data_IF_857119121891
#
_entry.id   IF_857119121891
#
_cell.length_a   1.000
_cell.length_b   1.000
_cell.length_c   1.000
_cell.angle_alpha   90.00
_cell.angle_beta   90.00
_cell.angle_gamma   90.00
#
_symmetry.space_group_name_H-M   'P 1'
#
loop_
_entity.id
_entity.type
_entity.pdbx_description
1 polymer ?
#
# COMPACT_ATOMS: atom_id res chain seq x y z
N UNK A 1 0.11 31.77 -3.39
CA UNK A 1 -0.50 30.95 -3.81
C UNK A 1 0.14 30.00 -2.64
N UNK A 2 -0.63 30.11 -1.43
CA UNK A 2 -0.09 29.19 -0.69
C UNK A 2 -1.09 27.30 -0.46
N UNK A 3 0.54 27.46 -1.40
CA UNK A 3 1.07 25.56 -1.79
C UNK A 3 -0.01 24.84 -0.10
N UNK A 4 -0.91 24.17 -0.03
CA UNK A 4 -1.60 23.25 0.75
C UNK A 4 -0.80 22.85 1.55
N UNK A 5 -0.45 22.82 2.35
CA UNK A 5 0.84 22.09 3.35
C UNK A 5 -0.68 21.01 3.77
N UNK A 6 -0.83 19.88 3.11
CA UNK A 6 -1.15 18.76 4.13
C UNK A 6 -0.60 18.80 5.21
N UNK A 7 -1.63 18.31 6.20
CA UNK A 7 -0.59 18.18 7.73
C UNK A 7 -0.12 16.65 7.48
N UNK A 8 1.61 16.70 7.59
CA UNK A 8 1.88 16.11 8.03
C UNK A 8 1.58 15.24 8.92
N UNK A 9 0.68 13.64 8.48
CA UNK A 9 0.09 12.73 10.18
C UNK A 9 -1.18 13.02 9.54
N UNK A 10 -2.07 13.18 8.24
CA UNK A 10 -2.92 13.16 8.16
C UNK A 10 -3.31 11.22 8.41
N UNK A 11 -4.51 10.42 8.99
CA UNK A 11 -4.37 9.39 9.36
C UNK A 11 -4.32 8.61 8.05
N UNK A 12 -4.03 7.72 8.06
CA UNK A 12 -3.95 6.39 6.96
C UNK A 12 -5.23 5.50 6.79
N UNK A 13 -5.23 6.07 5.22
CA UNK A 13 -6.63 5.49 5.29
C UNK A 13 -7.07 4.31 5.46
N UNK A 14 -7.92 3.71 5.19
CA UNK A 14 -8.76 2.31 5.88
C UNK A 14 -7.86 1.60 4.71
N UNK A 15 -7.91 1.39 3.63
CA UNK A 15 -7.63 1.06 2.68
C UNK A 15 -6.45 0.93 2.88
N UNK A 16 -5.69 1.80 3.19
CA UNK A 16 -4.27 1.78 2.84
C UNK A 16 -4.02 0.83 4.34
N UNK A 17 -4.41 0.88 5.46
CA UNK A 17 -4.41 0.01 6.84
C UNK A 17 -4.49 -1.40 6.16
N UNK A 18 -5.60 -1.40 5.82
CA UNK A 18 -5.89 -3.09 4.91
C UNK A 18 -4.74 -3.70 4.33
N UNK A 19 -4.21 -2.51 3.24
CA UNK A 19 -3.17 -3.54 2.07
C UNK A 19 -2.06 -3.58 2.92
N UNK A 20 -1.77 -2.57 4.22
CA UNK A 20 -0.02 -3.32 4.93
C UNK A 20 -0.62 -4.26 5.77
N UNK A 21 -1.34 -4.16 6.52
CA UNK A 21 -1.60 -5.80 7.59
C UNK A 21 -1.52 -6.85 6.49
N UNK A 22 -2.78 -6.72 5.17
CA UNK A 22 -2.35 -7.46 3.86
C UNK A 22 -0.65 -8.36 3.76
N UNK A 23 0.28 -7.12 3.23
CA UNK A 23 1.21 -7.45 3.23
C UNK A 23 2.52 -8.18 4.63
N UNK A 24 1.76 -7.97 5.88
CA UNK A 24 2.35 -8.27 6.74
C UNK A 24 1.89 -10.17 7.22
N UNK A 25 0.54 -10.07 6.95
CA UNK A 25 -0.11 -11.31 7.63
C UNK A 25 0.43 -12.35 6.56
N UNK A 26 1.03 -12.15 5.09
CA UNK A 26 1.51 -12.86 4.47
C UNK A 26 2.60 -12.79 3.85
N UNK A 27 3.20 -12.03 5.06
CA UNK A 27 5.07 -12.26 5.04
C UNK A 27 5.45 -11.35 4.08
N UNK A 28 4.59 -10.74 2.98
CA UNK A 28 5.50 -9.98 1.82
C UNK A 28 6.48 -8.69 2.41
N UNK A 29 6.34 -8.66 4.10
CA UNK A 29 7.24 -8.01 4.76
C UNK A 29 8.89 -8.41 5.19
N UNK A 30 8.76 -9.81 5.20
CA UNK A 30 9.67 -10.92 5.86
C UNK A 30 11.56 -10.36 5.47
N UNK A 31 11.65 -9.48 4.60
CA UNK A 31 12.89 -9.61 3.96
C UNK A 31 13.38 -8.01 4.24
N UNK A 32 11.75 -7.28 3.91
CA UNK A 32 11.78 -6.03 4.86
C UNK A 32 12.64 -4.93 6.08
N UNK A 33 13.64 -4.50 5.92
CA UNK A 33 14.84 -4.10 7.44
C UNK A 33 13.98 -3.75 8.32
N UNK A 34 13.80 -3.40 9.38
CA UNK A 34 12.66 -2.53 10.58
C UNK A 34 12.84 -1.46 10.59
N UNK A 35 14.26 -1.00 10.54
CA UNK A 35 14.68 0.42 10.12
C UNK A 35 13.49 1.13 8.67
N UNK A 36 13.59 0.47 7.73
CA UNK A 36 13.23 0.77 6.45
C UNK A 36 11.29 0.44 6.29
N UNK A 37 10.97 -0.20 7.38
CA UNK A 37 9.35 -0.51 7.29
C UNK A 37 8.90 0.89 6.54
N UNK A 38 9.05 2.38 7.60
CA UNK A 38 8.14 3.30 7.02
C UNK A 38 8.25 3.77 5.74
N UNK A 39 9.53 3.65 5.56
CA UNK A 39 9.91 4.02 4.15
C UNK A 39 8.92 3.26 3.09
N UNK A 40 9.13 1.97 2.79
CA UNK A 40 8.21 0.85 2.39
C UNK A 40 6.78 0.64 2.37
N UNK A 41 6.26 1.18 3.93
CA UNK A 41 4.89 1.57 3.72
C UNK A 41 4.27 2.92 2.89
N UNK A 42 5.13 3.71 2.69
CA UNK A 42 4.72 5.06 2.15
C UNK A 42 5.17 4.83 0.68
N UNK A 43 6.14 4.21 0.36
CA UNK A 43 6.44 3.68 -1.28
C UNK A 43 5.18 2.96 -1.65
N UNK A 44 4.37 1.79 -0.81
CA UNK A 44 3.53 1.31 -1.32
C UNK A 44 2.54 1.84 -1.63
N UNK A 45 1.95 2.96 -0.22
CA UNK A 45 0.89 3.67 -0.33
C UNK A 45 1.26 4.46 -1.86
N UNK A 46 1.78 5.15 -2.18
CA UNK A 46 1.66 5.70 -3.12
C UNK A 46 2.28 5.30 -4.39
N UNK A 47 2.52 4.07 -4.63
CA UNK A 47 2.77 2.62 -5.68
C UNK A 47 1.16 2.86 -6.24
N UNK A 48 -0.02 1.83 -4.85
CA UNK A 48 -1.05 1.66 -4.82
C UNK A 48 -2.27 2.40 -5.38
N UNK A 49 -1.88 3.91 -4.89
CA UNK A 49 -2.62 5.18 -5.20
C UNK A 49 -2.41 5.68 -6.90
N UNK A 50 -1.24 5.32 -7.00
CA UNK A 50 -0.81 5.63 -8.41
C UNK A 50 -1.30 4.81 -9.78
N UNK A 51 -0.71 3.41 -9.18
CA UNK A 51 -1.19 2.37 -10.22
C UNK A 51 -1.79 1.29 -10.30
N UNK A 52 -2.46 1.11 -8.54
CA UNK A 52 -4.02 0.41 -8.70
C UNK A 52 -4.51 0.95 -7.41
N UNK A 53 -5.24 2.13 -7.93
CA UNK A 53 -6.46 3.04 -7.26
C UNK A 53 -7.97 1.85 -7.51
N UNK A 54 -8.05 1.45 -8.07
CA UNK A 54 -9.12 0.60 -7.97
C UNK A 54 -9.08 -0.19 -6.92
N UNK A 55 -7.71 -1.26 -6.78
CA UNK A 55 -7.72 -1.70 -5.55
C UNK A 55 -7.96 -0.62 -4.12
N UNK A 56 -7.87 0.31 -3.82
CA UNK A 56 -8.39 0.90 -2.97
C UNK A 56 -9.62 1.54 -2.34
N UNK A 57 -10.40 1.81 -3.58
CA UNK A 57 -11.40 1.84 -4.29
C UNK A 57 -12.55 0.57 -3.42
N UNK A 58 -12.23 -0.63 -4.28
CA UNK A 58 -12.80 -1.46 -4.33
C UNK A 58 -13.22 -1.95 -2.63
N UNK A 59 -11.96 -2.33 -1.26
CA UNK A 59 -11.55 -2.31 -0.58
C UNK A 59 -12.59 -0.46 0.43
N UNK A 60 -12.30 -0.02 -0.26
CA UNK A 60 -13.46 1.41 0.59
C UNK A 60 -14.63 1.12 0.14
N UNK A 61 -15.30 0.99 -0.53
CA UNK A 61 -16.42 0.88 -1.13
C UNK A 61 -17.05 -0.60 -0.30
N UNK A 62 -16.83 -1.79 -0.73
CA UNK A 62 -16.89 -2.92 -0.03
C UNK A 62 -16.97 -3.06 1.35
N UNK A 63 -15.83 -2.35 1.86
CA UNK A 63 -15.57 -3.31 3.55
C UNK A 63 -14.52 -4.54 3.40
N UNK A 64 -14.11 -5.38 2.20
CA UNK A 64 -14.01 -6.63 2.28
C UNK A 64 -12.91 -6.72 0.82
N UNK A 65 -11.91 -7.64 1.19
CA UNK A 65 -10.85 -8.05 0.45
C UNK A 65 -11.66 -9.26 -0.69
N UNK A 66 -12.71 -8.66 -1.86
CA UNK A 66 -12.98 -9.99 -2.59
C UNK A 66 -11.71 -10.61 -3.05
N UNK A 67 -11.99 -11.79 -3.92
CA UNK A 67 -10.94 -12.68 -4.55
C UNK A 67 -9.86 -11.86 -5.68
N UNK A 68 -10.76 -11.80 -6.70
CA UNK A 68 -10.34 -10.73 -7.55
C UNK A 68 -9.39 -9.26 -6.82
N UNK A 69 -10.24 -9.04 -6.01
CA UNK A 69 -9.60 -7.37 -5.18
C UNK A 69 -8.26 -7.99 -4.39
N UNK A 70 -8.25 -9.48 -3.93
CA UNK A 70 -7.04 -9.81 -3.10
C UNK A 70 -5.93 -9.65 -4.61
N UNK A 71 -6.15 -10.61 -4.92
CA UNK A 71 -5.38 -11.01 -6.17
C UNK A 71 -4.68 -9.22 -7.12
N UNK A 72 -5.09 -8.69 -7.37
CA UNK A 72 -4.60 -7.60 -7.46
C UNK A 72 -3.76 -6.79 -6.66
N UNK A 73 -4.03 -6.82 -5.40
CA UNK A 73 -3.34 -6.37 -4.13
C UNK A 73 -2.20 -7.18 -3.92
N UNK A 74 -2.24 -8.48 -4.32
CA UNK A 74 -0.71 -9.43 -4.68
C UNK A 74 0.04 -9.41 -5.61
N UNK A 75 -0.63 -9.24 -6.27
CA UNK A 75 0.27 -8.99 -8.07
C UNK A 75 1.32 -7.59 -7.76
N UNK A 76 0.59 -6.11 -6.93
CA UNK A 76 0.68 -4.96 -7.10
C UNK A 76 1.43 -4.77 -6.00
N UNK A 77 1.62 -5.59 -5.00
CA UNK A 77 3.08 -5.73 -3.94
C UNK A 77 4.20 -6.42 -4.66
N UNK A 78 3.91 -7.48 -4.98
CA UNK A 78 5.23 -8.09 -5.60
C UNK A 78 5.99 -7.13 -6.82
N UNK A 79 4.89 -6.67 -7.51
CA UNK A 79 5.93 -5.76 -8.41
C UNK A 79 6.14 -4.62 -7.87
N UNK A 80 5.84 -3.76 -7.29
CA UNK A 80 6.17 -3.01 -6.02
C UNK A 80 7.82 -3.23 -5.65
N UNK A 81 8.00 -4.46 -4.58
CA UNK A 81 8.76 -4.99 -4.37
C UNK A 81 9.90 -4.74 -5.52
N UNK A 82 9.68 -5.75 -6.19
CA UNK A 82 10.45 -5.90 -7.53
C UNK A 82 10.96 -4.63 -8.32
N UNK A 83 10.57 -3.92 -8.12
CA UNK A 83 10.69 -2.24 -8.66
C UNK A 83 11.70 -1.61 -7.61
N UNK A 84 11.23 -2.18 -5.95
CA UNK A 84 12.29 -1.34 -5.01
C UNK A 84 13.51 -2.14 -5.32
N UNK A 85 13.72 -2.95 -5.31
CA UNK A 85 15.05 -4.21 -5.24
C UNK A 85 16.05 -3.89 -6.18
N UNK A 86 15.42 -3.39 -7.53
CA UNK A 86 16.12 -2.82 -8.91
C UNK A 86 16.60 -1.29 -8.44
N UNK A 87 16.77 -0.76 -7.55
CA UNK A 87 16.52 0.52 -7.23
C UNK A 87 17.77 0.72 -6.70
#
# INVERSE_FOLDING_TARGET
MEILKQPQYAPVKVEHQVMIIYAATNRYLADVPVEEIKDFEKGLYEFMDTHYPEVGKAIKSTGKLEPETEEQLKAAILKFKSTRIKG
#
